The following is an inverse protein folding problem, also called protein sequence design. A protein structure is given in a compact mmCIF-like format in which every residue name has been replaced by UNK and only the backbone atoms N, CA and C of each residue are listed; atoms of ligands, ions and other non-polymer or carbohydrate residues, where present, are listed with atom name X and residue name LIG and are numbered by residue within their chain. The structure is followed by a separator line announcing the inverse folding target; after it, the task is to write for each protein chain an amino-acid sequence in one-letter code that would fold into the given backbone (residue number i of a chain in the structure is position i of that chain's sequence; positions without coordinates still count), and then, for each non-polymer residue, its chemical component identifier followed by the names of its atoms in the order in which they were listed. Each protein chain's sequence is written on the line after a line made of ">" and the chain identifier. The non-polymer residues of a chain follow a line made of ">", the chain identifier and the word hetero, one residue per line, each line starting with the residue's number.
data_IF_125360298529
#
_entry.id   IF_125360298529
#
_cell.length_a   1.000
_cell.length_b   1.000
_cell.length_c   1.000
_cell.angle_alpha   90.00
_cell.angle_beta   90.00
_cell.angle_gamma   90.00
#
_symmetry.space_group_name_H-M   'P 1'
#
loop_
_entity.id
_entity.type
_entity.pdbx_description
1 polymer ?
#
# COMPACT_ATOMS: atom_id res chain seq x y z
N UNK A 1 -2.12 7.95 -46.07
CA UNK A 1 -2.71 9.15 -44.90
C UNK A 1 -2.05 8.03 -43.29
N UNK A 2 -0.61 8.23 -42.83
CA UNK A 2 -0.11 7.46 -42.59
C UNK A 2 -0.64 7.56 -41.08
N UNK A 3 -1.95 6.30 -40.14
CA UNK A 3 -1.91 6.24 -39.19
C UNK A 3 -0.63 5.45 -38.35
N UNK A 4 0.08 6.42 -37.99
CA UNK A 4 1.03 6.32 -36.77
C UNK A 4 -0.31 6.06 -35.85
N UNK A 5 -0.61 4.64 -34.91
CA UNK A 5 -1.09 4.29 -33.58
C UNK A 5 -0.28 5.21 -32.63
N UNK A 6 -0.44 6.40 -32.07
CA UNK A 6 0.31 6.70 -31.30
C UNK A 6 0.00 6.28 -29.77
N UNK A 7 1.17 4.82 -29.29
CA UNK A 7 1.49 4.53 -28.33
C UNK A 7 1.66 5.22 -27.32
N UNK A 8 1.57 6.70 -27.34
CA UNK A 8 1.62 7.32 -26.15
C UNK A 8 0.88 7.61 -25.27
N UNK A 9 -0.53 7.12 -25.93
CA UNK A 9 -1.57 7.29 -24.59
C UNK A 9 -2.15 6.25 -24.48
N UNK A 10 -2.42 6.03 -23.29
CA UNK A 10 -3.15 5.04 -22.76
C UNK A 10 -4.60 4.73 -23.19
N UNK A 11 -4.94 3.16 -23.75
CA UNK A 11 -6.16 2.57 -24.31
C UNK A 11 -6.99 3.41 -23.50
N UNK A 12 -7.25 3.44 -22.23
CA UNK A 12 -8.72 3.66 -21.48
C UNK A 12 -8.65 5.27 -21.92
N UNK A 13 -7.36 5.76 -21.65
CA UNK A 13 -7.82 7.39 -21.73
C UNK A 13 -8.34 7.74 -23.46
N UNK A 14 -7.41 7.29 -23.85
CA UNK A 14 -7.93 7.34 -25.42
C UNK A 14 -9.50 7.06 -25.64
N UNK A 15 -9.87 6.16 -25.22
CA UNK A 15 -11.24 5.61 -25.17
C UNK A 15 -12.51 6.60 -24.41
N UNK A 16 -11.73 7.23 -23.30
CA UNK A 16 -12.68 8.41 -22.66
C UNK A 16 -12.40 9.82 -23.26
N UNK A 17 -11.64 10.04 -24.22
CA UNK A 17 -11.01 11.29 -24.95
C UNK A 17 -12.05 11.35 -25.90
N UNK A 18 -12.66 10.37 -27.03
CA UNK A 18 -13.49 10.17 -27.85
C UNK A 18 -14.76 10.66 -27.31
N UNK A 19 -15.16 10.79 -26.39
CA UNK A 19 -16.67 10.70 -25.68
C UNK A 19 -16.80 12.10 -24.70
N UNK A 20 -15.60 12.47 -24.48
CA UNK A 20 -15.51 13.48 -23.37
C UNK A 20 -14.53 14.64 -23.88
N UNK A 21 -14.86 15.56 -24.99
CA UNK A 21 -13.96 16.30 -25.31
C UNK A 21 -13.60 17.99 -24.47
N UNK A 22 -14.75 18.43 -23.85
CA UNK A 22 -14.75 19.37 -22.76
C UNK A 22 -14.11 19.50 -21.53
N UNK A 23 -14.15 18.06 -20.59
CA UNK A 23 -13.34 17.95 -19.60
C UNK A 23 -12.20 18.22 -19.49
N UNK A 24 -11.81 18.79 -18.51
CA UNK A 24 -10.26 18.72 -17.65
C UNK A 24 -10.16 17.05 -17.39
N UNK A 25 -8.95 16.37 -18.05
CA UNK A 25 -8.65 15.41 -17.19
C UNK A 25 -7.53 15.09 -16.86
N UNK A 26 -7.59 14.79 -15.17
CA UNK A 26 -6.32 14.11 -14.72
C UNK A 26 -5.73 12.77 -15.34
N UNK A 27 -4.44 13.26 -15.33
CA UNK A 27 -3.67 12.61 -16.55
C UNK A 27 -1.84 12.53 -15.57
N UNK A 28 -1.39 11.30 -15.81
CA UNK A 28 0.02 11.41 -15.47
C UNK A 28 1.02 11.56 -16.88
N UNK A 29 2.20 12.41 -17.12
CA UNK A 29 2.81 12.41 -18.23
C UNK A 29 4.07 12.07 -17.56
N UNK A 30 4.73 11.24 -18.64
CA UNK A 30 5.97 10.47 -18.04
C UNK A 30 6.76 10.75 -19.06
N UNK A 31 7.84 11.64 -19.29
CA UNK A 31 9.02 11.96 -20.11
C UNK A 31 10.25 11.51 -20.08
N UNK A 32 11.26 11.66 -20.88
CA UNK A 32 12.77 10.78 -21.27
C UNK A 32 13.74 11.91 -20.41
N UNK A 33 13.36 12.85 -20.71
CA UNK A 33 15.22 13.69 -20.18
C UNK A 33 14.23 15.39 -19.76
N UNK A 34 13.62 15.70 -19.89
CA UNK A 34 14.07 17.23 -19.90
C UNK A 34 12.91 17.29 -19.08
N UNK A 35 12.79 17.52 -17.82
CA UNK A 35 11.64 18.52 -16.78
C UNK A 35 11.32 19.67 -17.68
N UNK A 36 12.16 20.98 -17.54
CA UNK A 36 11.37 22.21 -17.73
C UNK A 36 11.04 22.05 -19.02
N UNK A 37 11.36 21.61 -20.08
CA UNK A 37 10.85 21.27 -21.19
C UNK A 37 9.07 20.86 -21.22
N UNK A 38 9.36 20.26 -20.55
CA UNK A 38 7.81 19.02 -19.96
C UNK A 38 7.15 19.76 -19.77
N UNK A 39 7.18 20.43 -18.33
CA UNK A 39 6.41 21.57 -18.06
C UNK A 39 6.50 22.71 -18.40
N UNK A 40 7.31 22.95 -19.27
CA UNK A 40 6.74 24.06 -20.15
C UNK A 40 5.53 23.96 -21.08
N UNK A 41 5.77 23.09 -22.09
CA UNK A 41 5.06 22.43 -22.87
C UNK A 41 3.39 22.40 -22.09
N UNK A 42 3.59 21.75 -21.24
CA UNK A 42 1.88 21.22 -20.18
C UNK A 42 1.35 22.67 -19.89
N UNK A 43 2.04 23.41 -19.49
CA UNK A 43 1.54 25.02 -18.78
C UNK A 43 0.98 25.77 -20.22
N UNK A 44 1.59 25.57 -21.41
CA UNK A 44 1.57 26.31 -22.65
C UNK A 44 0.31 25.44 -23.36
N UNK A 45 -0.34 24.87 -23.17
CA UNK A 45 -1.33 23.83 -23.35
C UNK A 45 -2.20 24.03 -22.22
N UNK A 46 -2.20 25.33 -21.27
CA UNK A 46 -3.48 25.35 -20.44
C UNK A 46 -3.16 24.24 -19.37
N UNK A 47 -2.58 23.71 -19.05
CA UNK A 47 -2.59 22.24 -18.48
C UNK A 47 -1.97 22.85 -16.73
N UNK A 48 -2.79 22.37 -15.89
CA UNK A 48 -2.75 22.39 -14.50
C UNK A 48 -1.67 21.52 -13.87
N UNK A 49 -0.44 21.63 -13.20
CA UNK A 49 0.62 21.03 -12.44
C UNK A 49 -0.27 21.08 -11.12
N UNK A 50 0.16 19.29 -11.09
CA UNK A 50 -0.47 19.14 -9.62
C UNK A 50 1.29 18.67 -8.66
N UNK A 51 1.70 17.82 -9.17
CA UNK A 51 2.88 17.00 -8.89
C UNK A 51 4.09 17.34 -10.30
N UNK A 52 4.85 17.58 -9.44
CA UNK A 52 6.59 16.85 -10.88
C UNK A 52 7.45 15.53 -9.50
N UNK A 53 6.85 14.29 -10.24
CA UNK A 53 7.99 13.28 -9.77
C UNK A 53 9.39 13.32 -10.09
N UNK A 54 10.66 13.69 -9.40
CA UNK A 54 11.73 13.71 -9.52
C UNK A 54 12.38 12.33 -9.72
N UNK A 55 11.46 11.03 -9.24
CA UNK A 55 11.51 9.78 -8.86
C UNK A 55 11.71 9.31 -10.46
N UNK A 56 10.58 9.50 -11.17
CA UNK A 56 10.03 8.48 -12.29
C UNK A 56 10.19 9.62 -13.66
N UNK A 57 10.82 10.62 -13.44
CA UNK A 57 10.45 11.27 -14.85
C UNK A 57 8.98 12.10 -15.27
N UNK A 58 7.90 12.00 -14.33
CA UNK A 58 7.09 12.31 -14.54
C UNK A 58 6.37 13.69 -13.67
N UNK A 59 4.95 13.84 -14.38
CA UNK A 59 4.21 14.45 -14.25
C UNK A 59 3.17 14.83 -13.64
N UNK A 60 2.30 14.80 -12.88
CA UNK A 60 0.19 14.93 -12.74
C UNK A 60 0.08 16.08 -13.29
N UNK A 61 -0.94 16.29 -13.88
CA UNK A 61 -1.70 17.52 -14.18
C UNK A 61 -2.93 17.28 -14.74
N UNK A 62 -4.60 18.91 -14.99
CA UNK A 62 -5.01 18.03 -15.16
C UNK A 62 -5.08 18.97 -16.79
N UNK A 63 -5.65 18.54 -17.92
CA UNK A 63 -5.10 18.69 -19.05
C UNK A 63 -6.32 18.60 -19.59
N UNK A 64 -6.70 19.02 -21.18
CA UNK A 64 -7.92 18.82 -21.96
C UNK A 64 -7.45 17.60 -23.02
N UNK A 65 -8.62 17.23 -23.51
CA UNK A 65 -8.84 16.18 -24.25
C UNK A 65 -7.31 16.79 -25.86
N UNK A 66 -8.04 18.10 -26.26
CA UNK A 66 -7.38 18.21 -27.44
C UNK A 66 -5.32 18.54 -26.89
N UNK A 67 -5.40 18.78 -25.83
CA UNK A 67 -3.99 19.55 -24.87
C UNK A 67 -3.49 17.85 -24.90
N UNK A 68 -4.07 16.78 -24.53
CA UNK A 68 -3.46 15.39 -24.45
C UNK A 68 -2.94 15.09 -25.63
N UNK A 69 -3.62 15.31 -26.81
CA UNK A 69 -3.40 15.01 -28.64
C UNK A 69 -2.04 15.52 -28.74
N UNK A 70 -1.86 16.71 -28.54
CA UNK A 70 -0.71 17.91 -28.95
C UNK A 70 0.11 17.56 -27.87
N UNK A 71 0.12 17.52 -26.72
CA UNK A 71 1.39 16.99 -26.14
C UNK A 71 1.93 15.46 -26.33
N UNK A 72 0.93 14.41 -26.71
CA UNK A 72 1.55 13.16 -27.13
C UNK A 72 2.21 13.33 -28.17
N UNK A 73 2.17 14.59 -29.42
CA UNK A 73 3.09 14.94 -30.73
C UNK A 73 4.14 15.15 -30.08
N UNK A 74 4.50 15.45 -28.77
CA UNK A 74 6.11 15.72 -28.18
C UNK A 74 6.87 14.82 -28.31
N UNK A 75 8.15 14.71 -28.73
CA UNK A 75 9.31 14.12 -29.01
C UNK A 75 9.44 13.58 -27.26
N UNK A 76 9.72 14.62 -26.57
CA UNK A 76 10.28 14.13 -25.17
C UNK A 76 9.12 13.51 -24.34
N UNK A 77 7.82 13.66 -24.91
CA UNK A 77 6.92 12.78 -23.96
C UNK A 77 6.71 11.52 -23.95
N UNK A 78 6.99 10.30 -23.13
CA UNK A 78 6.90 8.74 -23.46
C UNK A 78 5.69 8.15 -23.37
N UNK A 79 4.68 8.63 -22.75
CA UNK A 79 3.77 8.30 -21.90
C UNK A 79 2.62 9.19 -21.33
N UNK A 80 1.51 9.08 -21.65
CA UNK A 80 0.07 9.62 -20.75
C UNK A 80 -0.79 8.84 -20.83
N UNK A 81 -1.26 8.26 -19.41
CA UNK A 81 -2.11 7.82 -18.83
C UNK A 81 -3.18 8.86 -17.93
N UNK A 82 -4.24 7.83 -17.41
CA UNK A 82 -5.10 8.38 -16.37
C UNK A 82 -4.41 8.34 -15.18
N UNK A 83 -5.08 9.50 -14.17
CA UNK A 83 -4.64 9.34 -12.55
C UNK A 83 -5.76 8.69 -12.22
N UNK A 84 -5.40 7.25 -11.91
CA UNK A 84 -5.95 6.14 -12.08
C UNK A 84 -6.09 6.56 -10.23
N UNK A 85 -7.33 5.75 -10.31
CA UNK A 85 -7.76 5.42 -8.80
C UNK A 85 -7.61 4.29 -8.21
N UNK A 86 -6.87 3.96 -7.03
CA UNK A 86 -6.55 2.77 -5.61
C UNK A 86 -8.17 2.97 -5.02
N UNK A 87 -8.36 1.46 -4.69
CA UNK A 87 -8.96 1.07 -3.16
C UNK A 87 -8.34 0.40 -2.42
N UNK A 88 -8.16 0.74 -0.94
CA UNK A 88 -8.00 -0.11 0.00
C UNK A 88 -8.73 -1.83 -0.03
N UNK A 89 -7.65 -2.51 1.06
CA UNK A 89 -8.07 -4.09 0.41
C UNK A 89 -9.07 -4.52 2.04
N UNK A 90 -10.30 -3.66 2.31
CA UNK A 90 -10.52 -3.81 3.48
C UNK A 90 -12.08 -4.63 3.48
N UNK A 91 -12.51 -5.27 3.73
CA UNK A 91 -13.97 -5.90 4.09
C UNK A 91 -14.73 -5.42 5.79
N UNK A 92 -16.08 -4.91 5.84
CA UNK A 92 -16.39 -5.07 7.01
C UNK A 92 -17.26 -6.05 7.21
N UNK A 93 -16.77 -7.65 8.31
CA UNK A 93 -17.71 -8.17 8.94
C UNK A 93 -17.55 -8.28 10.26
N UNK A 94 -18.49 -8.57 10.91
CA UNK A 94 -19.17 -8.02 12.44
C UNK A 94 -19.26 -9.73 12.41
N UNK A 95 -18.23 -9.60 13.87
CA UNK A 95 -18.22 -10.76 15.03
C UNK A 95 -16.67 -11.10 14.80
N UNK A 96 -15.87 -11.52 16.01
CA UNK A 96 -14.10 -11.89 16.19
C UNK A 96 -13.88 -12.73 17.00
N UNK A 97 -12.93 -13.74 16.33
CA UNK A 97 -12.16 -14.25 17.06
C UNK A 97 -10.77 -13.55 16.86
N UNK A 98 -10.11 -13.19 17.93
CA UNK A 98 -9.13 -12.68 17.83
C UNK A 98 -7.90 -13.45 17.67
N UNK A 99 -6.98 -13.19 16.45
CA UNK A 99 -5.49 -14.13 16.35
C UNK A 99 -4.50 -13.10 17.57
N UNK A 100 -4.28 -13.99 18.71
CA UNK A 100 -3.02 -13.84 19.13
C UNK A 100 -1.96 -14.15 18.83
N UNK A 101 -1.07 -13.01 18.66
CA UNK A 101 0.11 -13.15 17.53
C UNK A 101 1.38 -13.81 18.85
N UNK A 102 2.08 -14.82 18.79
CA UNK A 102 2.54 -15.19 19.63
C UNK A 102 3.73 -14.57 20.18
N UNK A 103 4.02 -13.93 21.47
CA UNK A 103 5.08 -12.88 21.38
C UNK A 103 6.30 -13.73 22.49
N UNK A 104 6.58 -14.88 21.80
CA UNK A 104 7.77 -15.43 22.79
C UNK A 104 9.00 -15.19 22.42
N UNK A 105 9.48 -13.92 21.80
CA UNK A 105 10.60 -13.40 20.99
C UNK A 105 10.96 -12.37 21.36
N UNK A 106 12.37 -11.92 22.27
CA UNK A 106 12.83 -10.56 22.68
C UNK A 106 13.50 -9.88 21.42
N UNK A 107 12.38 -9.56 20.16
CA UNK A 107 12.42 -8.91 19.18
C UNK A 107 11.00 -7.88 18.96
N UNK A 108 10.96 -6.48 18.74
CA UNK A 108 10.16 -5.61 19.03
C UNK A 108 9.70 -4.72 17.73
N UNK A 109 10.55 -5.08 16.67
CA UNK A 109 11.36 -4.30 15.69
C UNK A 109 11.87 -3.08 15.78
N UNK A 110 12.43 -3.05 16.84
CA UNK A 110 13.26 -1.72 17.37
C UNK A 110 14.31 -1.09 16.94
N UNK A 111 13.84 0.34 16.17
CA UNK A 111 14.34 1.02 15.62
C UNK A 111 14.03 0.68 13.39
N UNK A 112 13.04 0.00 13.31
CA UNK A 112 12.93 -0.14 11.86
C UNK A 112 11.64 0.54 11.59
N UNK A 113 11.89 1.09 10.13
CA UNK A 113 10.78 2.44 9.77
C UNK A 113 9.75 1.73 8.61
N UNK A 114 8.37 1.61 9.10
CA UNK A 114 7.62 1.02 8.35
C UNK A 114 7.06 2.32 7.29
N UNK A 115 6.90 2.96 6.51
CA UNK A 115 6.34 3.03 5.60
C UNK A 115 4.92 3.09 5.09
N UNK A 116 3.80 3.14 5.83
CA UNK A 116 2.84 3.31 5.68
C UNK A 116 1.65 4.41 4.65
N UNK A 117 1.28 3.87 3.75
CA UNK A 117 0.39 4.19 2.34
C UNK A 117 -0.60 4.45 2.59
N UNK A 118 -1.66 4.92 3.55
CA UNK A 118 -2.89 4.98 3.69
C UNK A 118 -4.12 6.12 4.27
N UNK A 119 -4.82 6.23 4.86
CA UNK A 119 -5.86 6.62 5.31
C UNK A 119 -5.02 7.82 6.12
N UNK A 120 -4.35 7.60 6.92
CA UNK A 120 -4.04 8.16 8.17
C UNK A 120 -3.21 7.59 8.93
N UNK A 121 -3.48 8.43 10.29
CA UNK A 121 -3.08 7.15 11.58
C UNK A 121 -3.86 8.14 13.04
N UNK A 122 -4.73 7.89 13.59
CA UNK A 122 -5.14 8.45 14.52
C UNK A 122 -4.22 8.18 15.74
N UNK A 123 -3.88 9.51 16.44
CA UNK A 123 -2.90 9.44 17.63
C UNK A 123 -3.34 8.26 19.02
N UNK A 124 -3.74 7.13 18.91
CA UNK A 124 -4.30 6.43 19.53
C UNK A 124 -3.08 6.11 20.73
N UNK A 125 -3.76 6.04 22.06
CA UNK A 125 -2.47 5.71 23.16
C UNK A 125 -1.75 4.61 23.10
N UNK A 126 -2.45 3.36 22.57
CA UNK A 126 -1.54 2.53 22.16
C UNK A 126 -0.42 2.69 21.03
N UNK A 127 -0.25 3.70 20.44
CA UNK A 127 0.65 4.24 19.49
C UNK A 127 1.91 5.47 20.10
N UNK A 128 1.10 6.16 20.96
CA UNK A 128 1.59 7.69 21.63
C UNK A 128 2.24 7.57 22.64
N UNK A 129 1.50 6.80 23.94
CA UNK A 129 1.86 6.35 25.18
C UNK A 129 3.03 5.44 25.91
N UNK A 130 3.83 6.07 26.42
CA UNK A 130 5.10 5.67 26.90
C UNK A 130 6.63 6.18 25.24
N UNK A 131 5.54 6.01 24.37
CA UNK A 131 7.03 6.04 23.29
C UNK A 131 6.21 6.77 22.17
N UNK A 132 6.46 7.35 21.04
CA UNK A 132 5.42 7.54 20.11
C UNK A 132 6.12 7.18 18.60
N UNK A 133 5.28 6.00 18.48
CA UNK A 133 5.71 5.41 17.60
C UNK A 133 5.13 6.10 16.26
N UNK A 134 4.32 6.88 15.80
CA UNK A 134 4.03 7.57 14.89
C UNK A 134 4.95 8.68 14.78
N UNK A 135 6.34 8.19 14.05
CA UNK A 135 7.44 9.28 14.13
C UNK A 135 7.49 10.84 12.99
N UNK A 136 6.58 9.89 12.02
CA UNK A 136 6.45 10.87 10.93
C UNK A 136 4.60 10.77 9.90
N UNK A 137 4.21 11.91 9.87
CA UNK A 137 3.13 12.14 9.42
C UNK A 137 3.01 13.07 8.22
N UNK A 138 2.62 12.81 7.04
CA UNK A 138 2.22 13.52 5.83
C UNK A 138 0.67 13.41 4.68
N UNK A 139 0.29 14.50 5.09
CA UNK A 139 -1.04 14.70 4.35
C UNK A 139 -0.89 14.63 2.62
N UNK A 140 -1.27 13.91 1.90
CA UNK A 140 -1.84 14.80 0.51
C UNK A 140 -3.05 14.77 0.20
N UNK A 141 -3.95 14.99 1.04
CA UNK A 141 -5.89 14.96 0.96
C UNK A 141 -5.36 16.36 1.08
N UNK A 142 -5.83 16.31 2.63
CA UNK A 142 -6.28 17.70 2.79
C UNK A 142 -5.22 18.48 3.72
N UNK A 143 -4.17 17.88 3.89
CA UNK A 143 -2.67 18.85 3.90
C UNK A 143 -2.62 19.84 5.27
N UNK A 144 -3.27 18.74 5.92
CA UNK A 144 -2.78 18.88 7.75
C UNK A 144 -1.75 18.38 7.99
N UNK A 145 -1.06 18.91 8.84
CA UNK A 145 0.06 18.83 9.39
C UNK A 145 0.76 17.82 10.49
N UNK A 146 -0.90 17.20 11.56
CA UNK A 146 -0.56 16.77 12.19
C UNK A 146 -1.54 14.88 12.34
N UNK A 147 -0.92 13.98 12.96
CA UNK A 147 -1.73 12.69 12.76
C UNK A 147 -3.25 12.57 13.27
N UNK A 148 -3.84 12.20 11.88
CA UNK A 148 -5.51 11.76 12.03
C UNK A 148 -5.89 10.74 11.33
N UNK A 149 -7.10 10.19 10.94
CA UNK A 149 -7.09 8.84 10.13
C UNK A 149 -8.86 9.52 10.31
N UNK A 150 -9.60 9.73 9.46
CA UNK A 150 -11.10 9.99 8.84
C UNK A 150 -11.70 8.83 8.57
N UNK A 151 -11.22 7.83 8.46
CA UNK A 151 -11.23 6.64 7.92
C UNK A 151 -11.52 5.63 8.56
N UNK A 152 -10.01 5.60 9.15
CA UNK A 152 -9.77 4.25 10.81
C UNK A 152 -9.22 3.12 9.88
N UNK A 153 -9.15 3.06 8.52
CA UNK A 153 -8.27 1.71 7.78
C UNK A 153 -6.53 1.89 8.68
N UNK A 154 -6.39 2.85 8.39
CA UNK A 154 -4.60 3.18 8.06
C UNK A 154 -4.29 2.68 10.16
N UNK A 155 -5.20 3.43 10.84
CA UNK A 155 -5.01 3.34 12.25
C UNK A 155 -5.32 1.83 12.82
N UNK A 156 -6.11 1.03 12.18
CA UNK A 156 -6.37 -0.11 12.06
C UNK A 156 -4.75 -1.56 11.83
N UNK A 157 -4.44 -0.85 10.27
CA UNK A 157 -3.14 -1.42 10.14
C UNK A 157 -1.69 -1.03 11.29
N UNK A 158 -2.02 0.04 11.55
CA UNK A 158 -1.25 0.79 12.76
C UNK A 158 -0.95 0.36 13.59
N UNK A 159 -2.34 -0.60 14.45
CA UNK A 159 -2.53 -1.22 15.82
C UNK A 159 -1.74 -2.57 15.41
N UNK A 160 -2.19 -3.24 14.06
CA UNK A 160 -1.58 -4.88 13.56
C UNK A 160 -0.01 -4.90 14.05
N UNK A 161 0.88 -3.25 13.11
CA UNK A 161 2.03 -3.44 12.97
C UNK A 161 2.62 -3.03 14.16
N UNK A 162 2.28 -1.86 15.15
CA UNK A 162 3.48 -0.80 16.37
C UNK A 162 2.49 -0.59 17.60
N UNK A 163 1.59 -1.11 17.45
CA UNK A 163 0.56 -1.18 18.61
C UNK A 163 1.54 -1.56 19.98
N UNK A 164 2.16 -0.27 21.26
CA UNK A 164 2.39 -1.19 22.05
C UNK A 164 1.79 -2.01 23.34
N UNK A 165 0.53 -2.18 23.17
CA UNK A 165 -0.41 -2.21 23.81
C UNK A 165 -0.97 -1.92 25.05
N UNK A 166 -0.34 -0.82 25.02
CA UNK A 166 -0.50 0.58 26.82
C UNK A 166 -1.83 -0.08 27.04
N UNK A 167 -2.84 0.80 26.45
CA UNK A 167 -4.27 0.09 27.17
C UNK A 167 -4.78 -0.94 27.36
N UNK A 168 -4.68 -2.11 26.29
CA UNK A 168 -4.83 -3.30 26.62
C UNK A 168 -3.69 -4.72 25.85
N UNK A 169 -2.78 -4.87 27.04
CA UNK A 169 -1.61 -5.99 26.62
C UNK A 169 -2.06 -7.14 25.52
N UNK A 170 -3.19 -7.44 25.27
CA UNK A 170 -4.02 -8.46 24.26
C UNK A 170 -3.62 -7.97 22.88
N UNK A 171 -3.79 -6.68 22.81
CA UNK A 171 -3.73 -5.85 21.26
C UNK A 171 -2.00 -5.38 20.80
N UNK A 172 -1.59 -6.00 21.66
CA UNK A 172 -0.04 -5.50 21.39
C UNK A 172 0.15 -6.20 19.66
N UNK A 173 0.61 -5.01 19.02
CA UNK A 173 1.25 -5.05 17.55
C UNK A 173 2.12 -6.07 17.48
N UNK A 174 2.88 -6.44 15.90
CA UNK A 174 3.55 -7.59 16.01
C UNK A 174 5.18 -6.84 15.97
N UNK A 175 5.10 -5.97 15.87
CA UNK A 175 6.34 -5.09 16.25
C UNK A 175 6.72 -3.70 16.37
N UNK A 176 6.24 -3.07 17.89
CA UNK A 176 5.73 -2.17 18.60
C UNK A 176 6.79 -1.58 18.97
N UNK A 177 7.67 -1.72 18.61
CA UNK A 177 9.06 -0.86 18.76
C UNK A 177 9.83 0.05 17.63
N UNK A 178 9.15 -0.73 15.93
CA UNK A 178 9.11 -0.02 15.29
C UNK A 178 8.83 1.39 15.24
N UNK A 179 9.27 2.23 13.78
CA UNK A 179 8.67 3.62 13.81
C UNK A 179 7.92 3.60 12.56
N UNK A 180 6.98 4.30 12.73
CA UNK A 180 5.56 4.53 11.84
C UNK A 180 5.57 5.56 10.97
N UNK A 181 5.88 5.47 9.64
CA UNK A 181 6.44 6.95 9.20
C UNK A 181 4.60 6.57 8.26
N UNK A 182 3.89 7.87 7.99
CA UNK A 182 2.89 7.48 8.14
C UNK A 182 1.95 8.44 6.72
N UNK A 183 2.43 7.91 5.29
CA UNK A 183 1.73 8.64 4.61
C UNK A 183 0.16 8.51 3.75
N UNK A 184 0.00 9.50 4.47
CA UNK A 184 -1.99 9.72 3.69
C UNK A 184 -2.43 9.99 2.50
N UNK A 185 -2.26 9.37 1.47
CA UNK A 185 -2.73 9.14 0.55
C UNK A 185 -3.81 8.66 -0.25
N UNK A 186 -4.47 8.26 0.89
CA UNK A 186 -6.18 7.97 1.04
C UNK A 186 -7.16 8.87 1.69
N UNK A 187 -8.23 8.85 0.77
CA UNK A 187 -9.15 9.74 1.46
C UNK A 187 -10.26 9.26 2.48
N UNK A 188 -11.14 9.64 2.99
CA UNK A 188 -12.44 9.21 4.00
C UNK A 188 -13.20 8.29 3.68
N UNK A 189 -13.29 8.05 2.38
CA UNK A 189 -13.98 6.59 1.91
C UNK A 189 -12.66 5.95 1.05
N UNK A 190 -11.77 5.20 1.48
CA UNK A 190 -10.77 4.78 1.29
C UNK A 190 -10.10 4.82 0.10
N UNK A 191 -10.41 5.80 -0.68
CA UNK A 191 -9.51 6.11 -2.23
C UNK A 191 -8.42 6.69 -2.01
N UNK A 192 -7.72 6.36 -3.07
CA UNK A 192 -6.60 7.21 -3.22
C UNK A 192 -5.86 7.26 -4.81
N UNK A 193 -5.84 8.30 -5.36
CA UNK A 193 -5.42 8.66 -6.65
C UNK A 193 -3.50 8.30 -6.66
N UNK A 194 -3.42 8.32 -7.89
CA UNK A 194 -2.02 6.93 -8.61
C UNK A 194 -1.22 8.61 -7.99
N UNK A 195 -1.36 9.66 -8.88
CA UNK A 195 -0.61 10.98 -8.19
C UNK A 195 -0.22 11.55 -7.28
N UNK A 196 -1.00 10.84 -5.71
CA UNK A 196 -0.82 11.01 -4.35
C UNK A 196 0.28 9.95 -3.95
N UNK A 197 -0.25 9.16 -4.50
CA UNK A 197 0.55 7.48 -3.85
C UNK A 197 1.70 7.44 -4.45
N UNK A 198 2.15 8.27 -5.81
CA UNK A 198 3.80 7.95 -6.51
C UNK A 198 3.97 9.95 -5.92
N UNK A 199 3.89 10.65 -5.44
CA UNK A 199 4.06 11.04 -4.39
C UNK A 199 4.34 11.02 -3.24
N UNK A 200 3.52 10.42 -2.25
CA UNK A 200 4.18 9.78 -1.43
C UNK A 200 5.10 8.98 -1.46
N UNK A 201 5.33 8.01 -1.92
CA UNK A 201 6.12 6.77 -2.21
C UNK A 201 7.18 7.73 -2.49
N UNK A 202 7.93 9.00 -3.27
CA UNK A 202 8.98 9.86 -3.96
C UNK A 202 9.04 10.57 -2.32
N UNK A 203 8.35 10.38 -1.29
CA UNK A 203 8.82 10.90 -0.02
C UNK A 203 9.23 10.42 0.96
N UNK A 204 8.78 8.48 0.95
CA UNK A 204 9.64 8.10 1.70
C UNK A 204 10.76 7.82 1.52
N UNK A 205 10.70 7.68 0.26
CA UNK A 205 12.28 7.46 -0.79
C UNK A 205 13.27 8.54 0.19
N UNK A 206 12.76 9.90 0.19
CA UNK A 206 13.84 10.97 0.44
C UNK A 206 13.81 11.06 1.80
N UNK A 207 13.03 10.43 2.41
CA UNK A 207 12.94 10.24 4.45
C UNK A 207 13.55 9.07 4.82
N UNK A 208 13.93 8.59 3.88
CA UNK A 208 14.50 6.79 4.51
C UNK A 208 15.34 6.88 5.23
N UNK A 209 15.98 7.96 4.95
CA UNK A 209 17.48 7.60 5.65
C UNK A 209 17.57 8.03 7.55
N UNK A 210 16.19 9.00 7.30
CA UNK A 210 15.71 9.69 8.63
C UNK A 210 15.49 9.06 9.54
N UNK A 211 14.72 8.12 9.25
CA UNK A 211 13.30 7.48 10.16
C UNK A 211 13.64 5.89 10.06
N UNK A 212 14.81 5.49 9.16
CA UNK A 212 15.56 4.14 8.97
C UNK A 212 14.05 2.94 8.26
N UNK A 213 13.60 3.72 6.71
CA UNK A 213 12.61 3.31 6.36
C UNK A 213 12.93 1.86 5.61
N UNK A 214 12.35 0.92 6.10
CA UNK A 214 13.19 -0.48 5.48
C UNK A 214 11.62 -1.02 4.60
N UNK A 215 10.46 -0.91 4.74
CA UNK A 215 9.49 -1.59 4.62
C UNK A 215 8.49 -0.51 4.63
N UNK A 216 7.93 -0.67 2.52
CA UNK A 216 6.38 -0.21 2.29
C UNK A 216 4.88 -0.93 2.50
N UNK A 217 4.30 -0.53 3.54
CA UNK A 217 3.52 -1.20 3.18
C UNK A 217 2.58 -0.59 2.52
N UNK A 218 1.69 -1.03 1.41
CA UNK A 218 1.23 -0.71 0.28
C UNK A 218 -0.67 -1.57 0.19
N UNK A 219 -1.19 -1.41 1.36
CA UNK A 219 -2.90 -1.99 1.49
C UNK A 219 -3.75 -1.71 0.70
N UNK A 220 -3.12 -1.93 -0.79
CA UNK A 220 -4.23 -1.22 -1.57
C UNK A 220 -4.40 -2.25 -2.99
N UNK A 221 -5.17 -2.10 -3.54
CA UNK A 221 -5.48 -2.39 -4.96
C UNK A 221 -5.87 -1.39 -6.23
N UNK A 222 -5.28 -1.60 -7.51
CA UNK A 222 -6.03 -0.84 -8.67
C UNK A 222 -7.52 -1.77 -9.01
N UNK A 223 -8.36 -1.86 -9.13
CA UNK A 223 -9.59 -2.99 -9.48
C UNK A 223 -9.75 -2.78 -11.23
N UNK A 224 -8.38 -3.24 -12.07
CA UNK A 224 -8.38 -2.84 -13.17
C UNK A 224 -7.79 -4.02 -13.82
N UNK A 225 -7.73 -4.61 -15.01
CA UNK A 225 -7.03 -5.78 -15.68
C UNK A 225 -6.35 -4.75 -16.76
N UNK A 226 -5.64 -3.95 -16.59
CA UNK A 226 -4.88 -3.18 -17.35
C UNK A 226 -3.54 -2.96 -17.52
N UNK A 227 -2.61 -3.44 -17.84
CA UNK A 227 -1.22 -3.42 -18.32
C UNK A 227 -0.98 -2.43 -18.77
N UNK A 228 -0.44 -1.22 -18.45
CA UNK A 228 0.05 0.12 -19.31
C UNK A 228 1.37 -0.01 -19.62
N UNK A 229 1.44 0.24 -21.14
CA UNK A 229 2.91 0.10 -21.47
C UNK A 229 4.25 0.95 -20.85
N UNK A 230 3.69 2.17 -20.34
CA UNK A 230 4.66 2.94 -18.92
C UNK A 230 3.73 3.36 -18.19
N UNK A 231 4.11 2.33 -16.91
CA UNK A 231 3.28 2.23 -15.37
C UNK A 231 4.11 3.13 -15.08
N UNK A 232 3.87 4.16 -14.32
CA UNK A 232 4.29 5.64 -13.73
C UNK A 232 4.53 5.26 -12.07
N UNK A 233 3.61 4.02 -11.46
CA UNK A 233 3.14 3.53 -10.12
C UNK A 233 4.41 2.51 -10.43
N UNK A 234 4.52 1.88 -11.17
CA UNK A 234 5.41 0.23 -11.60
C UNK A 234 6.70 0.69 -11.10
N UNK A 235 7.13 2.14 -11.78
CA UNK A 235 8.30 2.79 -11.81
C UNK A 235 8.63 3.85 -10.53
N UNK A 236 7.75 3.58 -9.86
CA UNK A 236 7.61 4.50 -8.27
C UNK A 236 7.92 3.24 -7.17
N UNK A 237 7.26 1.97 -7.37
CA UNK A 237 7.75 0.76 -6.50
C UNK A 237 9.01 0.78 -6.74
N UNK A 238 9.53 0.77 -8.16
CA UNK A 238 10.77 -0.12 -8.09
C UNK A 238 12.19 0.86 -7.64
N UNK A 239 11.60 2.63 -7.33
CA UNK A 239 12.65 2.73 -7.01
C UNK A 239 12.76 3.16 -4.95
N UNK A 240 11.45 2.15 -4.74
CA UNK A 240 11.50 1.62 -3.34
C UNK A 240 12.66 0.61 -3.35
N UNK A 241 12.31 -0.72 -4.07
CA UNK A 241 13.01 -1.23 -4.11
C UNK A 241 14.53 -1.22 -4.30
N UNK A 242 14.98 -0.05 -5.31
CA UNK A 242 16.66 0.43 -5.73
C UNK A 242 16.74 0.92 -4.25
N UNK A 243 16.19 1.17 -3.31
CA UNK A 243 16.45 2.15 -2.37
C UNK A 243 16.42 0.85 -0.87
N UNK A 244 16.15 0.09 -1.52
CA UNK A 244 16.22 -1.00 -0.22
C UNK A 244 15.19 -1.12 0.71
N UNK A 245 13.91 -0.84 0.35
CA UNK A 245 12.55 -0.61 1.06
C UNK A 245 12.36 -1.90 0.15
N UNK A 246 11.48 -2.59 1.29
CA UNK A 246 10.77 -4.19 0.76
C UNK A 246 9.17 -3.30 0.57
N UNK A 247 8.21 -3.94 -0.59
CA UNK A 247 7.54 -3.17 -0.82
C UNK A 247 6.69 -4.79 -0.40
N UNK A 248 5.75 -4.29 0.25
CA UNK A 248 4.54 -5.55 0.81
C UNK A 248 3.05 -4.98 0.25
N UNK A 249 2.19 -5.97 -0.38
CA UNK A 249 1.08 -5.56 -0.93
C UNK A 249 0.36 -6.62 -0.31
N UNK A 250 -1.16 -6.73 -0.44
CA UNK A 250 -2.22 -7.43 -0.12
C UNK A 250 -2.35 -8.57 -1.66
N UNK A 251 -2.75 -9.73 -1.89
CA UNK A 251 -3.19 -10.61 -2.57
C UNK A 251 -4.49 -9.65 -3.60
N UNK A 252 -4.84 -8.98 -3.01
CA UNK A 252 -6.51 -7.66 -3.35
C UNK A 252 -7.69 -8.90 -2.59
N UNK A 253 -8.65 -8.04 -2.56
CA UNK A 253 -10.18 -8.58 -2.23
C UNK A 253 -11.09 -8.55 -3.74
N UNK A 254 -10.40 -9.48 -4.32
CA UNK A 254 -11.39 -9.49 -5.51
C UNK A 254 -11.34 -11.08 -6.22
N UNK A 255 -10.80 -11.62 -5.27
CA UNK A 255 -11.16 -13.54 -5.43
C UNK A 255 -12.43 -14.16 -5.31
N UNK A 256 -13.04 -15.15 -5.51
CA UNK A 256 -11.90 -16.27 -5.59
C UNK A 256 -11.44 -16.39 -7.08
N UNK A 257 -11.89 -15.99 -7.62
CA UNK A 257 -11.47 -15.90 -9.33
C UNK A 257 -9.78 -16.14 -9.48
N UNK A 258 -9.12 -17.10 -10.42
CA UNK A 258 -8.33 -17.16 -11.05
C UNK A 258 -8.08 -15.83 -11.66
N UNK A 259 -6.24 -15.08 -11.54
CA UNK A 259 -6.44 -13.68 -12.09
C UNK A 259 -6.82 -12.65 -11.47
N UNK A 260 -7.18 -12.73 -10.44
CA UNK A 260 -7.94 -11.47 -9.58
C UNK A 260 -6.84 -11.13 -8.55
N UNK A 261 -5.47 -11.32 -8.87
CA UNK A 261 -4.65 -10.62 -8.37
C UNK A 261 -4.01 -9.15 -9.11
N UNK A 262 -4.21 -8.34 -8.60
CA UNK A 262 -4.13 -6.82 -9.13
C UNK A 262 -2.85 -5.97 -9.03
N UNK A 263 -2.91 -4.77 -9.93
CA UNK A 263 -1.53 -3.99 -9.19
C UNK A 263 -1.23 -3.46 -7.80
N UNK A 264 -0.65 -3.30 -6.62
CA UNK A 264 0.92 -3.89 -6.60
C UNK A 264 1.16 -4.88 -6.72
N UNK A 265 -0.03 -6.16 -6.63
CA UNK A 265 0.12 -7.31 -5.40
C UNK A 265 0.60 -8.30 -6.92
N UNK A 266 0.47 -7.78 -8.04
CA UNK A 266 0.64 -8.37 -9.44
C UNK A 266 2.44 -8.34 -9.56
N UNK A 267 2.58 -7.76 -8.91
CA UNK A 267 4.33 -7.31 -9.03
C UNK A 267 5.51 -8.16 -9.08
N UNK A 268 6.20 -8.78 -9.39
CA UNK A 268 7.48 -9.88 -9.53
C UNK A 268 8.28 -9.64 -8.11
N UNK A 269 8.32 -8.30 -7.88
CA UNK A 269 9.42 -8.47 -7.14
C UNK A 269 8.81 -7.94 -5.34
N UNK A 270 7.47 -7.64 -5.53
CA UNK A 270 6.80 -6.97 -4.83
C UNK A 270 6.21 -8.44 -3.74
N UNK A 271 6.39 -8.49 -2.58
CA UNK A 271 5.73 -9.28 -1.15
C UNK A 271 4.32 -9.07 -1.61
N UNK A 272 3.60 -10.45 -2.06
CA UNK A 272 2.29 -10.56 -1.92
C UNK A 272 1.97 -11.22 -1.02
N UNK A 273 0.49 -10.82 -0.22
CA UNK A 273 0.33 -11.60 0.63
C UNK A 273 -0.82 -12.04 0.39
N UNK A 274 -1.70 -13.25 0.61
CA UNK A 274 -2.59 -13.59 0.36
C UNK A 274 -3.16 -13.82 2.27
N UNK A 275 -4.89 -13.98 2.06
CA UNK A 275 -5.64 -14.12 3.21
C UNK A 275 -6.11 -15.23 3.38
N UNK A 276 -5.63 -15.66 4.60
CA UNK A 276 -6.60 -16.98 5.25
C UNK A 276 -7.52 -16.52 6.63
N UNK A 277 -8.47 -17.94 6.74
CA UNK A 277 -9.41 -17.91 7.90
C UNK A 277 -8.72 -18.67 8.64
N UNK A 278 -8.17 -18.40 10.26
CA UNK A 278 -7.85 -19.49 11.31
C UNK A 278 -8.70 -19.76 12.17
N UNK A 279 -9.51 -20.99 12.02
CA UNK A 279 -11.07 -21.36 12.56
C UNK A 279 -10.28 -22.15 14.43
N UNK A 280 -9.74 -21.56 15.12
CA UNK A 280 -9.49 -21.78 16.22
C UNK A 280 -10.02 -22.94 17.05
N UNK A 281 -11.47 -22.55 17.02
CA UNK A 281 -12.77 -23.88 17.23
C UNK A 281 -12.36 -25.07 16.17
N UNK A 282 -12.30 -25.19 15.37
CA UNK A 282 -12.24 -26.36 14.62
C UNK A 282 -10.72 -26.58 14.25
N UNK A 283 -9.74 -26.10 14.35
CA UNK A 283 -8.66 -26.44 13.86
C UNK A 283 -8.53 -26.72 12.68
N UNK A 284 -8.77 -25.66 12.20
CA UNK A 284 -8.93 -25.19 10.45
C UNK A 284 -8.33 -23.94 9.72
N UNK A 285 -7.47 -24.58 8.89
CA UNK A 285 -7.25 -23.08 7.90
C UNK A 285 -7.42 -23.34 6.63
N UNK A 286 -8.42 -21.80 6.08
CA UNK A 286 -8.54 -22.36 4.44
C UNK A 286 -8.20 -20.57 4.47
N UNK A 287 -8.15 -20.57 2.59
CA UNK A 287 -8.23 -19.21 1.81
C UNK A 287 -9.44 -18.47 2.29
N UNK A 288 -9.23 -16.89 2.62
CA UNK A 288 -10.33 -15.82 2.38
C UNK A 288 -11.09 -16.57 0.95
N UNK A 289 -12.45 -16.16 0.82
CA UNK A 289 -12.74 -16.21 -0.08
C UNK A 289 -12.58 -14.71 -1.42
N UNK A 290 -13.06 -14.01 -0.57
CA UNK A 290 -11.86 -12.55 -1.36
C UNK A 290 -10.82 -12.52 -1.66
N UNK A 291 -9.73 -13.20 -0.80
CA UNK A 291 -8.50 -13.21 -1.24
C UNK A 291 -8.07 -13.56 -2.62
N UNK A 292 -7.35 -12.43 -3.31
CA UNK A 292 -7.26 -12.94 -4.91
C UNK A 292 -6.35 -14.28 -4.85
N UNK A 293 -6.29 -14.45 -5.90
CA UNK A 293 -5.77 -15.71 -6.55
C UNK A 293 -4.79 -15.70 -8.02
N UNK A 294 -4.05 -16.39 -7.98
CA UNK A 294 -2.91 -16.55 -9.17
C UNK A 294 -3.67 -16.92 -10.24
N UNK A 295 -2.74 -17.30 -11.20
CA UNK A 295 -1.67 -17.12 -11.68
C UNK A 295 -1.48 -15.53 -11.79
N UNK A 296 -0.84 -14.48 -11.90
CA UNK A 296 -1.10 -13.27 -12.44
C UNK A 296 -1.70 -13.20 -14.00
N UNK A 297 -2.10 -11.68 -14.41
CA UNK A 297 -2.61 -12.03 -15.83
C UNK A 297 -1.09 -12.00 -16.50
N UNK A 298 -0.04 -12.10 -16.27
CA UNK A 298 0.87 -12.10 -16.52
C UNK A 298 1.65 -13.91 -16.33
N UNK A 299 1.12 -14.20 -16.25
CA UNK A 299 1.85 -15.99 -15.87
C UNK A 299 2.82 -15.82 -14.69
N UNK A 300 2.24 -14.88 -13.89
CA UNK A 300 3.68 -15.08 -12.48
C UNK A 300 3.04 -15.55 -11.46
N UNK A 301 3.53 -16.57 -10.48
CA UNK A 301 2.76 -17.20 -9.25
C UNK A 301 2.56 -15.90 -8.32
N UNK A 302 1.19 -15.98 -8.05
CA UNK A 302 1.16 -15.29 -6.67
C UNK A 302 -0.10 -15.66 -5.69
N UNK A 303 -0.17 -15.34 -4.83
CA UNK A 303 0.64 -14.66 -3.74
C UNK A 303 1.93 -15.17 -3.03
N UNK A 304 2.66 -14.71 -3.19
CA UNK A 304 4.01 -15.52 -2.38
C UNK A 304 3.81 -15.85 -1.40
N UNK A 305 2.70 -16.10 -0.02
CA UNK A 305 2.83 -15.88 1.12
C UNK A 305 1.04 -15.81 1.80
N UNK A 306 0.63 -16.28 2.41
CA UNK A 306 -0.45 -16.31 3.06
C UNK A 306 -0.44 -15.77 5.27
N UNK A 307 -1.11 -14.95 5.21
CA UNK A 307 -1.22 -14.44 6.66
C UNK A 307 -2.67 -14.54 7.17
N UNK A 308 -3.24 -14.72 8.65
CA UNK A 308 -4.41 -14.45 8.60
C UNK A 308 -4.95 -13.15 8.03
N UNK A 309 -6.38 -12.63 8.05
CA UNK A 309 -6.97 -11.80 7.90
C UNK A 309 -8.40 -11.82 7.59
N UNK A 310 -8.83 -12.52 8.66
CA UNK A 310 -10.34 -12.62 8.99
C UNK A 310 -10.50 -12.61 10.50
N UNK A 311 -11.48 -11.49 10.50
CA UNK A 311 -11.83 -11.26 12.29
C UNK A 311 -10.99 -10.61 13.00
N UNK A 312 -10.21 -10.09 12.54
CA UNK A 312 -8.62 -9.62 13.27
C UNK A 312 -8.83 -8.28 13.75
N UNK A 313 -8.75 -8.38 14.99
CA UNK A 313 -9.04 -7.35 16.02
C UNK A 313 -7.53 -6.23 16.01
N UNK A 314 -7.51 -5.26 16.24
CA UNK A 314 -7.14 -4.26 16.14
C UNK A 314 -7.21 -2.42 16.75
N UNK A 315 -6.43 -1.85 16.50
CA UNK A 315 -6.76 -0.19 17.26
C UNK A 315 -8.41 0.20 16.18
N UNK A 316 -9.35 0.73 17.28
CA UNK A 316 -10.18 1.59 16.44
C UNK A 316 -9.85 3.08 16.59
N UNK A 317 -10.28 4.14 15.79
CA UNK A 317 -10.34 5.39 15.98
C UNK A 317 -11.19 6.22 15.79
N UNK A 318 -11.48 7.81 16.72
CA UNK A 318 -12.21 8.25 16.29
C UNK A 318 -12.59 9.09 14.71
N UNK A 319 -12.98 8.92 14.22
CA UNK A 319 -12.88 9.29 12.57
C UNK A 319 -13.54 10.83 12.52
N UNK A 320 -14.09 11.22 13.56
CA UNK A 320 -14.34 12.63 13.51
C UNK A 320 -13.01 13.64 13.99
N UNK A 321 -12.56 13.16 14.76
CA UNK A 321 -11.31 13.94 15.19
C UNK A 321 -10.05 14.38 14.35
N UNK A 322 -10.37 16.12 14.39
CA UNK A 322 -9.21 16.33 13.27
C UNK A 322 -8.03 17.19 14.20
N UNK A 323 -7.02 17.41 14.24
CA UNK A 323 -6.25 17.99 15.08
C UNK A 323 -5.99 19.59 15.34
N UNK A 324 -7.05 20.36 14.62
CA UNK A 324 -7.53 21.68 14.36
C UNK A 324 -8.90 22.15 14.91
N UNK A 325 -9.73 20.85 15.32
CA UNK A 325 -10.94 21.08 15.54
C UNK A 325 -11.21 21.25 16.94
N UNK A 326 -12.41 21.84 17.22
CA UNK A 326 -13.23 21.80 18.57
C UNK A 326 -13.86 20.25 18.86
N UNK A 327 -13.77 19.36 18.26
CA UNK A 327 -14.12 17.92 18.66
C UNK A 327 -13.21 17.58 20.20
N UNK A 328 -13.47 17.31 20.98
CA UNK A 328 -12.97 16.51 21.88
C UNK A 328 -12.66 15.29 21.81
N UNK A 329 -11.34 14.43 21.41
CA UNK A 329 -10.82 13.43 20.98
C UNK A 329 -11.60 12.89 22.36
N UNK A 330 -12.14 11.58 21.77
CA UNK A 330 -13.44 10.33 22.22
C UNK A 330 -13.07 9.42 21.59
N UNK A 331 -12.60 8.39 21.86
CA UNK A 331 -13.06 6.47 21.77
C UNK A 331 -13.82 6.29 22.52
N UNK A 332 -14.73 6.12 22.08
CA UNK A 332 -15.88 5.12 23.23
C UNK A 332 -15.59 3.62 23.26
N UNK A 333 -15.21 3.10 21.88
CA UNK A 333 -14.58 1.26 21.83
C UNK A 333 -13.20 1.92 21.06
N UNK A 334 -12.45 1.48 21.88
CA UNK A 334 -10.75 1.69 21.59
C UNK A 334 -10.41 0.40 20.54
N UNK A 335 -11.03 -0.55 20.16
CA UNK A 335 -10.98 -1.14 19.27
C UNK A 335 -11.86 -1.65 18.85
N UNK A 336 -11.52 -2.79 17.28
CA UNK A 336 -12.39 -2.89 16.33
C UNK A 336 -11.97 -4.48 15.79
N UNK A 337 -12.95 -5.51 15.24
CA UNK A 337 -12.85 -6.07 14.39
C UNK A 337 -12.55 -5.99 12.75
N UNK A 338 -12.00 -6.10 12.38
CA UNK A 338 -12.18 -6.51 10.65
C UNK A 338 -11.85 -7.28 9.93
N UNK A 339 -12.05 -7.60 8.55
CA UNK A 339 -11.59 -8.79 7.67
C UNK A 339 -10.70 -7.82 6.49
N UNK A 340 -9.90 -8.28 5.81
CA UNK A 340 -9.13 -7.66 4.52
C UNK A 340 -8.24 -8.45 4.34
N UNK A 341 -7.11 -8.35 3.39
CA UNK A 341 -6.11 -8.68 2.93
C UNK A 341 -5.16 -7.78 3.20
N UNK A 342 -5.21 -6.86 3.37
CA UNK A 342 -4.55 -5.33 3.77
C UNK A 342 -3.81 -5.75 4.98
N UNK A 343 -4.64 -6.90 6.05
CA UNK A 343 -4.52 -6.75 7.49
C UNK A 343 -3.29 -8.32 7.40
N UNK A 344 -3.52 -8.65 6.48
CA UNK A 344 -2.07 -9.45 6.19
C UNK A 344 -1.27 -9.26 5.35
N UNK A 345 -1.39 -8.13 5.05
CA UNK A 345 -0.51 -7.26 4.55
C UNK A 345 0.59 -6.42 5.58
N UNK A 346 -0.24 -6.00 6.29
CA UNK A 346 0.36 -5.52 7.92
C UNK A 346 1.05 -6.47 8.85
N UNK A 347 0.21 -7.74 9.07
CA UNK A 347 0.94 -8.67 9.52
C UNK A 347 2.62 -8.90 9.05
N UNK A 348 2.67 -9.34 7.74
CA UNK A 348 4.02 -9.35 6.97
C UNK A 348 4.95 -8.53 7.36
N UNK A 349 4.33 -7.04 7.40
CA UNK A 349 5.23 -5.83 7.47
C UNK A 349 5.73 -5.62 8.64
N UNK A 350 4.89 -6.22 9.64
CA UNK A 350 5.75 -6.12 11.34
C UNK A 350 6.47 -7.52 11.94
N UNK A 351 6.49 -8.46 10.45
CA UNK A 351 7.55 -9.91 10.60
C UNK A 351 8.63 -9.45 10.24
N UNK A 352 8.77 -8.59 9.08
CA UNK A 352 9.64 -7.70 8.20
C UNK A 352 10.30 -7.20 9.18
N UNK A 353 10.10 -6.40 10.07
CA UNK A 353 10.62 -5.57 10.62
C UNK A 353 11.53 -6.21 12.05
N UNK A 354 10.91 -7.48 12.41
CA UNK A 354 11.52 -8.13 13.47
C UNK A 354 12.66 -8.89 12.94
N UNK A 355 12.04 -9.59 11.70
CA UNK A 355 13.35 -10.05 10.88
C UNK A 355 14.37 -9.23 10.39
N UNK A 356 14.22 -7.91 10.27
CA UNK A 356 15.54 -6.54 10.25
C UNK A 356 15.91 -6.09 11.19
N UNK A 357 15.28 -6.72 12.24
CA UNK A 357 15.76 -6.39 13.96
C UNK A 357 17.40 -7.31 14.26
N UNK A 358 16.54 -9.03 14.01
CA UNK A 358 17.68 -9.72 14.35
C UNK A 358 18.69 -10.01 12.79
N UNK A 359 18.67 -9.70 11.79
CA UNK A 359 19.28 -10.06 10.50
C UNK A 359 19.59 -8.43 10.21
N UNK A 360 20.59 -8.04 10.74
CA UNK A 360 20.87 -6.61 9.90
C UNK A 360 21.33 -6.47 8.61
N UNK A 361 21.35 -5.46 8.03
CA UNK A 361 21.70 -5.71 6.47
C UNK A 361 21.59 -6.49 5.61
N UNK A 362 20.38 -7.58 5.60
CA UNK A 362 20.42 -8.47 4.59
C UNK A 362 19.34 -7.72 3.48
N UNK A 363 19.41 -8.57 2.24
CA UNK A 363 19.14 -8.14 1.13
C UNK A 363 17.11 -8.23 1.41
N UNK A 364 16.32 -7.85 0.23
CA UNK A 364 15.38 -7.93 -0.03
C UNK A 364 14.75 -9.39 -0.19
N UNK A 365 15.82 -10.24 -1.19
CA UNK A 365 15.48 -11.34 -1.82
C UNK A 365 16.02 -12.37 -0.39
N UNK A 366 16.92 -12.24 0.46
CA UNK A 366 17.66 -12.87 1.83
C UNK A 366 15.52 -12.38 2.36
N UNK A 367 14.68 -11.70 2.73
CA UNK A 367 14.16 -11.73 3.21
C UNK A 367 12.99 -12.21 3.25
N UNK A 368 12.91 -12.29 1.55
CA UNK A 368 11.74 -12.78 0.63
C UNK A 368 11.98 -14.64 1.10
N UNK A 369 13.22 -14.93 1.34
CA UNK A 369 13.70 -16.39 1.16
C UNK A 369 13.30 -16.85 2.62
N UNK A 370 13.67 -16.25 3.77
CA UNK A 370 13.13 -16.40 5.33
C UNK A 370 11.69 -16.38 5.12
N UNK A 371 10.90 -15.51 4.60
CA UNK A 371 9.73 -15.62 4.96
C UNK A 371 9.17 -17.17 4.43
N UNK A 372 9.87 -17.12 3.21
CA UNK A 372 9.11 -18.65 2.53
C UNK A 372 9.70 -19.84 2.88
N UNK A 373 10.94 -19.85 3.36
CA UNK A 373 11.20 -20.98 4.41
C UNK A 373 10.45 -21.22 5.79
N UNK A 374 9.88 -20.32 6.25
CA UNK A 374 9.08 -19.94 7.57
C UNK A 374 7.79 -20.49 7.60
N UNK A 375 7.84 -20.58 5.88
CA UNK A 375 6.04 -20.69 5.66
C UNK A 375 5.31 -22.39 5.75
N UNK A 376 4.51 -22.91 5.76
CA UNK A 376 3.90 -23.65 5.92
C UNK A 376 2.91 -24.38 5.20
N UNK A 377 3.05 -25.20 4.02
CA UNK A 377 1.79 -25.37 3.18
C UNK A 377 0.44 -25.26 4.14
N UNK A 378 -0.90 -24.52 3.75
CA UNK A 378 -1.93 -25.01 4.01
C UNK A 378 -2.58 -25.97 3.38
N UNK A 379 -2.37 -26.81 2.41
CA UNK A 379 -2.67 -27.97 1.90
C UNK A 379 -3.84 -27.36 0.28
N UNK A 380 -3.64 -26.04 0.53
CA UNK A 380 -4.63 -25.18 -0.59
C UNK A 380 -3.70 -25.40 -2.16
N UNK A 381 -4.32 -24.63 -2.80
CA UNK A 381 -3.93 -24.51 -4.11
C UNK A 381 -3.24 -23.37 -4.17
N UNK A 382 -1.78 -23.89 -4.67
CA UNK A 382 -0.41 -22.90 -4.83
C UNK A 382 -0.93 -21.36 -5.78
N UNK A 383 -1.48 -20.97 -6.50
CA UNK A 383 -1.93 -19.73 -6.81
C UNK A 383 -2.81 -19.31 -5.68
N UNK A 384 -3.23 -19.58 -4.69
CA UNK A 384 -3.93 -18.89 -3.44
C UNK A 384 -3.58 -19.18 -2.08
N UNK A 385 -2.72 -20.22 -1.93
CA UNK A 385 -1.84 -20.06 -0.74
C UNK A 385 -0.20 -19.24 -0.84
N UNK A 386 0.56 -19.72 -2.15
CA UNK A 386 1.41 -19.19 -2.70
C UNK A 386 2.91 -20.44 -1.80
N UNK A 387 3.65 -20.06 -0.99
CA UNK A 387 4.34 -21.04 -0.24
C UNK A 387 3.72 -21.23 1.33
N UNK A 388 2.29 -20.59 1.21
CA UNK A 388 1.87 -21.35 2.84
C UNK A 388 1.79 -20.20 4.10
N UNK A 389 1.47 -20.92 5.04
CA UNK A 389 0.97 -19.60 6.08
C UNK A 389 2.44 -19.68 6.51
N UNK A 390 3.13 -17.86 6.48
CA UNK A 390 4.51 -17.88 7.99
C UNK A 390 4.21 -18.21 8.93
N UNK A 391 5.04 -18.91 9.74
CA UNK A 391 4.90 -19.45 10.83
C UNK A 391 6.06 -18.80 11.84
N UNK A 392 5.83 -17.37 12.65
CA UNK A 392 6.52 -16.73 13.17
C UNK A 392 8.16 -17.54 13.99
N UNK A 393 7.66 -18.52 14.67
CA UNK A 393 9.09 -19.50 15.16
C UNK A 393 9.49 -20.28 14.38
N UNK A 394 9.39 -20.28 13.21
CA UNK A 394 10.66 -20.98 12.03
C UNK A 394 11.48 -19.54 11.77
N UNK A 395 10.86 -18.64 11.87
CA UNK A 395 11.71 -17.34 11.12
C UNK A 395 12.95 -17.13 12.13
N UNK A 396 12.91 -17.40 12.90
CA UNK A 396 14.15 -17.07 14.06
C UNK A 396 14.94 -18.72 14.24
N UNK A 397 14.76 -19.68 14.17
CA UNK A 397 15.47 -21.06 14.32
C UNK A 397 16.11 -20.84 12.95
#
# INVERSE_FOLDING_TARGET
>A
MFLFFNRKIDKKLKEYMAVNLKRRIPVIICYKNNVKTTRSSIISNGGKIKYEYKIINAISCEVSPISIDRLSENPDISFICFDYKASLCLNNVSESIGVKFAHNLNLTGKDIGIALFDTGCFPHPDLITNKNTIVYFKDYINKIDKPYDDNGHGTFLSGIIASNGHTNKSYRGIAPDSKLCIFKCFNSLGFGYMSDIIFAIQDAVIVKDEYNIKIACLPFEFPYLNKLYINPLEMAINKLIENNIVPVAPSGNLGPQNMSIYFPGNMKNVITVGGIHVDLSKKHISIADFSGRGPTFDGINKPDIVAPCIDILSLNCDTKYVPTSKHKYSIQTPYKSASGTSISCAIICGSIALILEKYNNISIKDIRSILILSSKSIGENKNAQGCGMVVFDKIIK
#
